data_IF_040870447679
#
_entry.id   IF_040870447679
#
_cell.length_a   1.000
_cell.length_b   1.000
_cell.length_c   1.000
_cell.angle_alpha   90.00
_cell.angle_beta   90.00
_cell.angle_gamma   90.00
#
_symmetry.space_group_name_H-M   'P 1'
#
loop_
_entity.id
_entity.type
_entity.pdbx_description
1 polymer ?
#
# COMPACT_ATOMS: atom_id res chain seq x y z
N UNK A 1 8.58 -38.32 39.52
CA UNK A 1 9.70 -37.57 40.20
C UNK A 1 10.41 -36.71 39.36
N UNK A 2 10.46 -35.40 39.87
CA UNK A 2 11.13 -34.06 39.61
C UNK A 2 10.45 -33.82 38.39
N UNK A 3 10.07 -32.36 38.30
CA UNK A 3 10.02 -31.08 39.14
C UNK A 3 9.17 -30.28 38.31
N UNK A 4 7.84 -29.17 38.67
CA UNK A 4 7.16 -28.38 38.11
C UNK A 4 8.77 -26.83 38.55
N UNK A 5 8.84 -26.32 37.62
CA UNK A 5 9.88 -24.93 38.23
C UNK A 5 8.83 -23.80 37.85
N UNK A 6 7.91 -23.01 39.07
CA UNK A 6 7.23 -22.12 38.64
C UNK A 6 8.16 -20.98 38.90
N UNK A 7 8.41 -20.17 37.27
CA UNK A 7 8.59 -18.43 37.86
C UNK A 7 7.71 -17.22 37.51
N UNK A 8 7.90 -17.33 39.14
CA UNK A 8 6.89 -16.08 39.84
C UNK A 8 7.95 -14.85 39.29
N UNK A 9 7.23 -13.49 38.16
CA UNK A 9 7.82 -12.39 38.09
C UNK A 9 6.99 -11.85 39.14
N UNK A 10 7.68 -10.52 39.83
CA UNK A 10 7.27 -9.77 40.81
C UNK A 10 6.84 -9.02 40.23
N UNK A 11 5.66 -7.98 40.43
CA UNK A 11 5.06 -6.90 39.98
C UNK A 11 5.75 -5.35 41.03
N UNK A 12 6.91 -4.55 40.30
CA UNK A 12 7.03 -3.52 40.20
C UNK A 12 5.89 -2.60 40.95
N UNK A 13 5.56 -2.26 41.79
CA UNK A 13 4.78 -0.63 42.41
C UNK A 13 5.87 0.67 42.21
N UNK A 14 5.27 1.57 42.22
CA UNK A 14 5.49 3.10 42.35
C UNK A 14 5.99 3.69 41.29
N UNK A 15 5.43 4.89 40.78
CA UNK A 15 5.58 6.39 41.56
C UNK A 15 4.57 7.20 40.77
N UNK A 16 3.68 7.08 42.07
CA UNK A 16 2.99 9.12 41.30
C UNK A 16 3.52 9.96 41.32
N UNK A 17 3.66 10.56 40.76
CA UNK A 17 4.52 12.15 40.52
C UNK A 17 3.60 13.53 40.37
N UNK A 18 2.51 13.55 41.97
CA UNK A 18 1.84 14.83 41.53
C UNK A 18 2.82 15.90 42.53
N UNK A 19 3.14 17.40 41.74
CA UNK A 19 3.17 18.46 41.91
C UNK A 19 3.47 19.51 41.36
N UNK A 20 2.43 20.76 41.12
CA UNK A 20 3.43 21.84 40.69
C UNK A 20 1.96 22.76 39.49
N UNK A 21 1.33 23.43 40.21
CA UNK A 21 0.82 24.24 39.82
C UNK A 21 1.35 25.87 40.63
N UNK A 22 1.64 26.38 39.14
CA UNK A 22 1.69 28.13 39.04
C UNK A 22 2.84 28.62 37.87
N UNK A 23 2.18 29.24 37.08
CA UNK A 23 2.15 30.65 36.89
C UNK A 23 1.64 30.69 36.09
N UNK A 24 1.14 31.89 36.37
CA UNK A 24 0.36 32.85 35.12
C UNK A 24 1.50 33.64 34.33
N UNK A 25 1.78 33.43 33.37
CA UNK A 25 2.32 34.44 32.61
C UNK A 25 1.28 34.73 31.38
N UNK A 26 0.60 36.42 31.52
CA UNK A 26 0.06 37.19 30.56
C UNK A 26 1.39 37.59 29.67
N UNK A 27 1.07 37.13 28.28
CA UNK A 27 1.81 38.20 27.31
C UNK A 27 0.40 38.32 26.45
N UNK A 28 0.97 39.62 26.60
CA UNK A 28 0.25 40.83 24.98
C UNK A 28 0.62 40.62 24.26
N UNK A 29 -0.70 40.61 23.24
CA UNK A 29 -0.58 40.85 21.53
C UNK A 29 1.10 40.84 21.36
N UNK A 30 1.06 40.15 20.00
CA UNK A 30 1.48 40.66 18.85
C UNK A 30 0.65 40.00 17.51
N UNK A 31 -0.06 40.76 17.24
CA UNK A 31 -0.78 39.96 15.80
C UNK A 31 0.12 39.90 14.65
N UNK A 32 0.19 38.41 14.80
CA UNK A 32 0.94 37.71 13.51
C UNK A 32 -0.17 37.00 12.96
N UNK A 33 -0.81 37.19 12.05
CA UNK A 33 -1.87 36.36 11.62
C UNK A 33 -0.83 34.98 11.20
N UNK A 34 -0.72 34.14 11.53
CA UNK A 34 -0.01 33.15 11.53
C UNK A 34 -1.65 32.36 10.62
N UNK A 35 -1.36 32.19 9.40
CA UNK A 35 -1.92 31.68 7.75
C UNK A 35 -2.36 29.86 8.48
N UNK A 36 -3.92 30.10 9.60
CA UNK A 36 -4.14 28.75 9.82
C UNK A 36 -3.90 28.30 8.49
N UNK A 37 -3.25 26.60 8.68
CA UNK A 37 -2.66 26.22 7.89
C UNK A 37 -4.27 25.21 7.58
N UNK A 38 -4.84 25.34 6.19
CA UNK A 38 -6.73 24.35 6.16
C UNK A 38 -6.39 23.49 7.10
N UNK A 39 -7.35 22.97 7.47
CA UNK A 39 -7.80 21.85 8.67
C UNK A 39 -8.00 20.67 7.59
N UNK A 40 -6.80 19.93 7.40
CA UNK A 40 -6.59 18.74 6.88
C UNK A 40 -7.17 17.71 7.56
N UNK A 41 -8.30 17.66 7.51
CA UNK A 41 -9.45 16.90 7.91
C UNK A 41 -8.22 15.03 7.94
N UNK A 42 -7.61 14.34 8.63
CA UNK A 42 -6.95 13.16 7.79
C UNK A 42 -7.76 12.16 7.63
N UNK A 43 -7.38 11.97 6.34
CA UNK A 43 -8.30 11.00 5.57
C UNK A 43 -9.04 9.87 6.21
N UNK A 44 -10.12 8.95 6.47
CA UNK A 44 -10.05 7.61 6.65
C UNK A 44 -9.46 6.85 6.28
N UNK A 45 -8.99 5.72 6.83
CA UNK A 45 -8.79 4.67 6.06
C UNK A 45 -9.27 3.77 5.90
N UNK A 46 -9.74 3.66 4.69
CA UNK A 46 -10.64 2.66 3.98
C UNK A 46 -10.06 0.93 4.28
N UNK A 47 -10.70 0.07 4.74
CA UNK A 47 -10.33 -1.01 5.24
C UNK A 47 -10.40 -1.97 3.68
N UNK A 48 -9.20 -2.79 3.68
CA UNK A 48 -9.14 -3.74 2.31
C UNK A 48 -10.15 -5.02 2.06
N UNK A 49 -11.05 -5.21 2.52
CA UNK A 49 -12.05 -6.10 2.63
C UNK A 49 -12.36 -6.86 0.95
N UNK A 50 -10.92 -7.74 1.11
CA UNK A 50 -10.97 -8.97 -0.08
C UNK A 50 -9.72 -9.39 -0.83
N UNK A 51 -8.74 -8.46 0.11
CA UNK A 51 -7.34 -9.04 -0.71
C UNK A 51 -6.66 -8.80 0.98
N UNK A 52 -5.73 -9.65 0.95
CA UNK A 52 -4.28 -10.04 1.92
C UNK A 52 -2.63 -9.26 1.13
N UNK A 53 -2.84 -9.44 -0.01
CA UNK A 53 -1.43 -9.07 -0.49
C UNK A 53 -1.66 -9.04 -2.21
N UNK A 54 -0.57 -7.81 -2.92
CA UNK A 54 -0.48 -7.57 -3.81
C UNK A 54 1.15 -8.11 -4.61
N UNK A 55 1.27 -8.88 -5.49
CA UNK A 55 2.41 -9.42 -6.19
C UNK A 55 2.65 -8.82 -7.32
N UNK A 56 3.87 -7.83 -7.65
CA UNK A 56 4.17 -7.12 -9.03
C UNK A 56 5.03 -8.09 -9.14
N UNK A 57 5.48 -8.67 -10.53
CA UNK A 57 6.92 -8.74 -10.76
C UNK A 57 6.87 -8.89 -12.08
N UNK A 58 8.37 -8.30 -12.29
CA UNK A 58 8.83 -8.13 -14.42
C UNK A 58 10.14 -8.23 -13.97
N UNK A 59 10.78 -9.42 -14.62
CA UNK A 59 11.82 -10.18 -14.61
C UNK A 59 11.99 -10.65 -13.30
N UNK A 60 13.92 -9.81 -12.73
CA UNK A 60 14.18 -10.10 -11.39
C UNK A 60 13.64 -9.42 -10.62
N UNK A 61 12.96 -8.22 -10.74
CA UNK A 61 11.83 -6.96 -10.03
C UNK A 61 11.08 -7.76 -9.23
N UNK A 62 10.64 -7.76 -7.85
CA UNK A 62 9.03 -8.06 -7.11
C UNK A 62 9.18 -7.36 -5.93
N UNK A 63 8.13 -6.75 -6.26
CA UNK A 63 7.47 -5.59 -5.30
C UNK A 63 6.15 -6.53 -4.29
N UNK A 64 6.24 -6.49 -3.15
CA UNK A 64 4.60 -7.16 -2.11
C UNK A 64 3.58 -5.89 -2.22
N UNK A 65 2.84 -5.49 -2.00
CA UNK A 65 2.01 -4.59 -1.71
C UNK A 65 1.56 -5.64 -0.49
N UNK A 66 1.21 -5.35 1.09
CA UNK A 66 0.43 -5.41 1.69
C UNK A 66 -1.01 -4.66 1.69
N UNK A 67 -1.90 -5.56 2.94
CA UNK A 67 -3.18 -4.89 2.63
C UNK A 67 -3.17 -3.47 3.77
N UNK A 68 -2.09 -2.81 4.42
CA UNK A 68 -1.81 -1.82 5.19
C UNK A 68 -1.03 -0.68 4.40
N UNK A 69 -0.88 -1.11 2.90
CA UNK A 69 -0.22 -0.17 2.63
C UNK A 69 1.50 0.05 2.31
N UNK A 70 1.73 -1.18 3.20
CA UNK A 70 3.16 -1.04 3.63
C UNK A 70 3.51 -1.72 1.70
N UNK A 71 5.09 -1.69 1.05
CA UNK A 71 5.70 -2.08 0.74
C UNK A 71 6.50 -2.93 0.92
N UNK A 72 7.38 -4.05 0.26
CA UNK A 72 8.69 -4.69 0.25
C UNK A 72 8.68 -4.82 -1.57
N UNK A 73 10.38 -4.11 -1.61
CA UNK A 73 10.75 -4.43 -2.96
C UNK A 73 12.07 -5.51 -2.68
N UNK A 74 11.89 -6.47 -3.72
CA UNK A 74 13.44 -7.49 -3.17
C UNK A 74 14.63 -6.90 -3.82
N UNK A 75 14.10 -6.71 -5.24
CA UNK A 75 15.36 -5.95 -5.61
C UNK A 75 14.89 -4.81 -7.10
N UNK A 76 15.17 -3.44 -6.75
CA UNK A 76 14.59 -2.68 -7.66
C UNK A 76 15.02 -2.06 -8.68
N UNK A 77 15.07 -1.71 -9.87
CA UNK A 77 15.70 -1.57 -11.09
C UNK A 77 17.43 -1.36 -10.96
N UNK A 78 17.38 -0.64 -9.93
CA UNK A 78 18.97 -0.35 -9.90
C UNK A 78 19.72 -1.52 -8.56
N UNK A 79 18.92 -2.15 -8.26
CA UNK A 79 19.97 -3.42 -7.95
C UNK A 79 20.26 -3.52 -6.10
N UNK A 80 18.62 -2.41 -5.50
CA UNK A 80 18.60 -2.41 -3.80
C UNK A 80 17.28 -2.93 -3.79
N UNK A 81 16.96 -3.76 -2.50
CA UNK A 81 15.79 -3.82 -1.92
C UNK A 81 15.76 -2.83 -1.19
N UNK A 82 14.55 -2.65 -0.79
CA UNK A 82 13.77 -1.34 -0.17
C UNK A 82 12.50 -2.07 0.40
N UNK A 83 11.99 -0.56 1.00
CA UNK A 83 10.66 -0.97 1.89
C UNK A 83 10.09 0.62 2.44
N UNK A 84 8.73 0.33 2.13
CA UNK A 84 7.94 1.72 2.04
C UNK A 84 6.83 1.85 2.56
N UNK A 85 5.84 3.07 2.62
CA UNK A 85 4.26 3.34 2.75
C UNK A 85 3.75 4.15 1.48
N UNK A 86 3.12 3.72 1.07
CA UNK A 86 2.08 4.40 0.09
C UNK A 86 1.47 5.77 1.07
N UNK A 87 0.72 6.63 0.11
CA UNK A 87 -0.01 7.21 0.98
C UNK A 87 -1.31 7.03 0.85
N UNK A 88 -1.91 7.63 1.93
CA UNK A 88 -3.46 7.06 2.26
C UNK A 88 -4.34 7.60 1.45
N UNK A 89 -4.25 7.82 0.00
CA UNK A 89 -5.35 8.57 -0.87
C UNK A 89 -4.67 7.25 -1.76
N UNK A 90 -3.91 6.91 -2.42
CA UNK A 90 -3.36 5.73 -2.91
C UNK A 90 -4.31 4.46 -2.38
N UNK A 91 -3.61 4.59 -1.26
CA UNK A 91 -4.09 2.95 -0.55
C UNK A 91 -5.92 2.85 -0.58
N UNK A 92 -6.14 4.13 -0.40
CA UNK A 92 -7.50 4.19 -0.39
C UNK A 92 -8.53 3.69 -1.64
N UNK A 93 -7.97 4.82 -2.41
CA UNK A 93 -7.96 4.24 -3.98
C UNK A 93 -8.25 2.67 -4.37
N UNK A 94 -6.80 1.99 -4.21
CA UNK A 94 -6.71 0.26 -4.43
C UNK A 94 -7.44 -0.23 -3.32
N UNK A 95 -7.58 0.12 -2.20
CA UNK A 95 -8.76 -0.96 -1.64
C UNK A 95 -9.85 -0.61 -1.77
N UNK A 96 -10.97 0.40 -2.41
CA UNK A 96 -11.82 0.51 -2.53
C UNK A 96 -11.99 -0.22 -3.94
N UNK A 97 -11.17 -0.17 -5.11
CA UNK A 97 -11.47 -0.96 -6.21
C UNK A 97 -11.20 -2.25 -6.27
N UNK A 98 -10.00 -2.46 -5.19
CA UNK A 98 -9.91 -4.46 -4.44
C UNK A 98 -11.11 -4.52 -4.08
N UNK A 99 -12.02 -3.66 -3.29
CA UNK A 99 -12.31 -4.55 -2.46
C UNK A 99 -14.47 -4.56 -3.62
N UNK A 100 -14.66 -3.84 -4.74
CA UNK A 100 -14.84 -3.99 -5.49
C UNK A 100 -15.06 -5.35 -6.34
N UNK A 101 -13.70 -5.56 -6.71
CA UNK A 101 -13.10 -6.67 -7.51
C UNK A 101 -13.05 -7.90 -7.01
N UNK A 102 -12.94 -7.66 -5.94
CA UNK A 102 -12.80 -9.24 -4.91
C UNK A 102 -14.37 -10.06 -5.00
N UNK A 103 -15.57 -9.25 -5.00
CA UNK A 103 -16.96 -9.55 -5.08
C UNK A 103 -17.27 -9.87 -6.27
N UNK A 104 -16.54 -9.26 -7.21
CA UNK A 104 -16.79 -9.64 -8.26
C UNK A 104 -16.67 -11.58 -9.43
N UNK A 105 -17.42 -11.49 -10.08
CA UNK A 105 -17.40 -13.27 -10.56
C UNK A 105 -15.57 -13.12 -11.67
N UNK A 106 -15.05 -13.70 -11.22
CA UNK A 106 -13.88 -14.21 -12.51
C UNK A 106 -14.15 -14.99 -13.52
N UNK A 107 -13.19 -14.25 -15.36
CA UNK A 107 -13.63 -14.36 -15.79
C UNK A 107 -12.55 -15.78 -16.07
N UNK A 108 -13.44 -17.29 -17.08
CA UNK A 108 -12.67 -18.42 -17.20
C UNK A 108 -11.24 -18.05 -17.97
N UNK A 109 -11.32 -17.17 -18.70
CA UNK A 109 -10.50 -16.98 -19.69
C UNK A 109 -10.16 -15.48 -19.77
N UNK A 110 -9.03 -14.77 -19.52
CA UNK A 110 -8.16 -13.16 -19.28
C UNK A 110 -8.80 -12.72 -20.58
N UNK A 111 -9.66 -11.38 -20.51
CA UNK A 111 -10.11 -10.32 -21.56
C UNK A 111 -8.85 -9.19 -21.39
N UNK A 112 -8.35 -9.28 -22.73
CA UNK A 112 -6.93 -7.79 -22.97
C UNK A 112 -8.05 -6.24 -23.21
N UNK A 113 -7.24 -5.73 -22.81
CA UNK A 113 -8.07 -4.38 -23.13
C UNK A 113 -6.81 -3.32 -22.83
N UNK A 114 -6.54 -2.43 -23.67
CA UNK A 114 -5.81 -1.15 -23.67
C UNK A 114 -5.33 -0.23 -22.47
N UNK A 115 -4.50 -0.28 -21.97
CA UNK A 115 -4.04 0.38 -20.90
C UNK A 115 -3.30 1.60 -21.23
N UNK A 116 -4.42 2.49 -20.42
CA UNK A 116 -4.27 4.31 -21.24
C UNK A 116 -2.64 4.47 -20.80
N UNK A 117 -1.76 5.25 -21.53
CA UNK A 117 -1.18 5.46 -21.62
C UNK A 117 -1.01 6.42 -20.59
N UNK A 118 -0.14 6.69 -19.39
CA UNK A 118 -0.25 8.07 -18.17
C UNK A 118 1.26 8.57 -18.66
N UNK A 119 2.13 9.01 -19.55
CA UNK A 119 3.06 9.78 -19.55
C UNK A 119 4.14 9.65 -18.51
N UNK A 120 4.84 8.36 -18.41
CA UNK A 120 5.68 7.64 -17.32
C UNK A 120 6.87 7.35 -18.05
N UNK A 121 7.83 6.74 -17.84
CA UNK A 121 8.80 6.17 -18.29
C UNK A 121 8.47 4.82 -18.01
N UNK A 122 7.66 4.31 -18.87
CA UNK A 122 7.39 2.83 -18.78
C UNK A 122 8.47 1.73 -18.55
N UNK A 123 8.16 1.17 -17.68
CA UNK A 123 9.28 -0.01 -17.27
C UNK A 123 9.04 -1.14 -18.38
N UNK A 124 9.83 -1.05 -19.61
CA UNK A 124 9.93 -1.74 -21.01
C UNK A 124 9.62 -3.36 -20.36
N UNK A 125 9.45 -3.94 -19.40
CA UNK A 125 9.11 -5.55 -19.19
C UNK A 125 7.76 -5.53 -18.61
N UNK A 126 6.86 -5.87 -19.16
CA UNK A 126 5.62 -5.87 -18.79
C UNK A 126 5.41 -6.81 -17.52
N UNK A 127 4.59 -5.79 -16.52
CA UNK A 127 4.19 -6.80 -15.41
C UNK A 127 3.45 -7.41 -15.06
N UNK A 128 3.55 -8.44 -14.31
CA UNK A 128 2.54 -9.45 -14.15
C UNK A 128 2.00 -9.30 -12.87
N UNK A 129 0.83 -9.05 -12.24
CA UNK A 129 0.17 -8.73 -10.93
C UNK A 129 -0.53 -9.85 -10.46
N UNK A 130 -0.34 -10.21 -9.41
CA UNK A 130 -1.08 -11.26 -8.71
C UNK A 130 -1.86 -11.01 -7.23
N UNK A 131 -2.65 -11.27 -6.75
CA UNK A 131 -3.64 -11.23 -5.66
C UNK A 131 -3.81 -12.34 -5.06
N UNK A 132 -4.10 -11.86 -3.72
CA UNK A 132 -4.07 -12.91 -2.86
C UNK A 132 -5.16 -12.33 -1.80
N UNK A 133 -6.24 -13.27 -2.23
CA UNK A 133 -7.50 -12.54 -1.29
C UNK A 133 -7.23 -13.25 0.07
N UNK A 134 -8.29 -12.59 0.72
CA UNK A 134 -8.69 -12.86 2.35
C UNK A 134 -9.29 -14.00 2.72
N UNK A 135 -10.14 -14.39 1.87
CA UNK A 135 -11.08 -15.96 1.32
C UNK A 135 -9.82 -16.79 1.47
N UNK A 136 -9.67 -17.02 0.74
CA UNK A 136 -8.01 -17.82 0.06
C UNK A 136 -6.88 -17.52 -0.02
N UNK A 137 -6.37 -17.26 1.45
CA UNK A 137 -4.48 -16.36 1.64
C UNK A 137 -3.91 -17.14 0.89
N UNK A 138 -3.83 -19.11 0.56
CA UNK A 138 -3.42 -19.83 0.23
C UNK A 138 -3.32 -19.44 -1.27
N UNK A 139 -4.08 -18.89 -1.89
CA UNK A 139 -4.64 -19.09 -3.44
C UNK A 139 -4.15 -17.78 -3.94
N UNK A 140 -2.89 -17.72 -4.99
CA UNK A 140 -2.59 -16.44 -5.83
C UNK A 140 -3.33 -16.19 -6.67
N UNK A 141 -3.77 -15.68 -7.42
CA UNK A 141 -4.53 -14.78 -8.45
C UNK A 141 -3.86 -14.22 -9.26
N UNK A 142 -3.36 -14.86 -10.87
CA UNK A 142 -2.82 -13.96 -11.69
C UNK A 142 -3.93 -13.23 -12.22
N UNK A 143 -3.78 -11.55 -11.46
CA UNK A 143 -4.69 -10.65 -11.83
C UNK A 143 -4.64 -9.67 -13.48
N UNK A 144 -3.35 -9.54 -13.01
CA UNK A 144 -2.93 -8.67 -14.92
C UNK A 144 -1.91 -9.78 -15.22
N UNK A 145 -1.30 -9.83 -16.83
CA UNK A 145 -0.13 -9.99 -16.99
C UNK A 145 0.06 -8.61 -18.41
N UNK A 146 0.96 -8.63 -18.57
CA UNK A 146 1.97 -7.18 -19.10
C UNK A 146 1.44 -6.01 -19.53
N UNK A 147 1.33 -5.80 -17.84
CA UNK A 147 0.99 -4.37 -18.03
C UNK A 147 1.96 -3.10 -18.21
N UNK A 148 1.51 -2.69 -19.38
CA UNK A 148 3.04 -1.86 -19.82
C UNK A 148 1.71 -0.36 -20.61
N UNK A 149 2.30 0.86 -20.27
CA UNK A 149 1.49 1.92 -21.10
C UNK A 149 1.58 1.71 -22.33
N UNK A 150 0.03 2.07 -22.74
CA UNK A 150 -0.14 1.80 -24.19
C UNK A 150 -0.18 1.13 -25.00
N UNK A 151 0.03 -0.06 -23.89
CA UNK A 151 -0.10 -1.76 -24.97
C UNK A 151 -1.03 -2.43 -24.28
N UNK A 152 -1.46 -3.85 -25.06
CA UNK A 152 -2.80 -4.78 -24.55
C UNK A 152 -2.33 -5.07 -23.11
N UNK A 153 -3.52 -4.86 -21.98
CA UNK A 153 -3.23 -5.54 -21.07
C UNK A 153 -4.58 -6.47 -20.32
N UNK A 154 -3.95 -7.64 -20.13
CA UNK A 154 -5.71 -8.68 -19.98
C UNK A 154 -5.50 -9.05 -18.20
N UNK A 155 -6.66 -8.85 -18.58
CA UNK A 155 -7.22 -9.43 -16.65
C UNK A 155 -8.57 -10.12 -16.67
N UNK A 156 -8.85 -11.12 -15.44
CA UNK A 156 -9.61 -12.35 -15.23
C UNK A 156 -10.99 -11.84 -14.78
N UNK A 157 -11.16 -10.27 -14.50
CA UNK A 157 -12.37 -9.24 -14.09
C UNK A 157 -13.00 -9.19 -14.96
N UNK A 158 -14.71 -9.59 -14.57
CA UNK A 158 -15.71 -8.91 -15.10
C UNK A 158 -15.89 -7.62 -15.50
N UNK A 159 -15.66 -6.91 -14.49
CA UNK A 159 -15.87 -5.23 -14.57
C UNK A 159 -14.20 -4.86 -15.34
N UNK A 160 -14.25 -4.65 -16.23
CA UNK A 160 -13.09 -4.49 -16.76
C UNK A 160 -12.66 -3.00 -16.33
N UNK A 161 -13.74 -2.14 -16.59
CA UNK A 161 -13.55 -0.70 -16.00
C UNK A 161 -12.67 -0.60 -14.71
N UNK A 162 -13.44 -0.98 -13.65
CA UNK A 162 -13.15 -1.03 -12.69
C UNK A 162 -11.43 -1.67 -12.62
N UNK A 163 -11.17 -2.95 -13.37
CA UNK A 163 -9.96 -3.64 -13.70
C UNK A 163 -8.44 -2.63 -14.21
N UNK A 164 -9.37 -1.71 -14.55
CA UNK A 164 -8.32 -0.61 -15.72
C UNK A 164 -7.78 0.39 -14.83
N UNK A 165 -9.15 0.94 -14.01
CA UNK A 165 -8.92 1.90 -12.95
C UNK A 165 -8.01 0.98 -11.70
N UNK A 166 -7.87 0.02 -11.19
CA UNK A 166 -6.72 -0.82 -10.12
C UNK A 166 -5.91 -1.25 -10.99
N UNK A 167 -5.68 -1.35 -11.96
CA UNK A 167 -4.05 -1.50 -12.97
C UNK A 167 -3.70 -0.07 -13.30
N UNK A 168 -4.39 1.25 -13.28
CA UNK A 168 -3.58 2.35 -12.90
C UNK A 168 -3.37 2.93 -11.77
N UNK A 169 -4.39 2.59 -10.38
CA UNK A 169 -3.80 2.77 -9.08
C UNK A 169 -2.43 2.06 -8.70
N UNK A 170 -2.48 1.03 -9.03
CA UNK A 170 -1.23 0.06 -9.07
C UNK A 170 0.17 0.49 -9.56
N UNK A 171 -0.21 0.73 -10.84
CA UNK A 171 1.20 1.33 -11.77
C UNK A 171 1.76 2.32 -10.92
N UNK A 172 0.83 3.27 -10.31
CA UNK A 172 1.47 4.94 -9.54
C UNK A 172 2.27 3.91 -8.33
N UNK A 173 2.32 3.29 -7.66
CA UNK A 173 2.76 2.78 -6.95
C UNK A 173 3.95 1.64 -7.06
N UNK A 174 3.67 0.87 -8.20
CA UNK A 174 4.58 0.65 -8.90
C UNK A 174 6.08 1.49 -9.46
N UNK A 175 5.66 2.47 -9.86
CA UNK A 175 6.67 4.01 -10.51
C UNK A 175 7.05 4.43 -9.07
N UNK A 176 6.75 4.62 -7.54
CA UNK A 176 6.97 4.94 -6.99
C UNK A 176 8.06 4.33 -6.44
N UNK A 177 7.40 2.88 -6.18
CA UNK A 177 8.84 1.81 -5.13
C UNK A 177 9.83 1.86 -5.98
N UNK A 178 9.73 1.57 -7.68
CA UNK A 178 10.53 1.15 -8.28
C UNK A 178 12.03 1.93 -8.84
N UNK A 179 11.37 3.83 -8.47
CA UNK A 179 12.21 5.07 -8.21
C UNK A 179 13.02 5.55 -7.07
N UNK A 180 12.35 5.10 -5.73
CA UNK A 180 12.40 5.59 -4.42
C UNK A 180 14.23 5.40 -4.19
N UNK A 181 14.42 4.49 -4.59
CA UNK A 181 16.18 4.44 -3.98
C UNK A 181 17.32 3.98 -5.17
N UNK A 182 16.59 4.58 -6.27
CA UNK A 182 18.33 4.99 -7.65
C UNK A 182 18.63 6.21 -6.92
N UNK A 183 19.60 6.30 -6.57
CA UNK A 183 20.08 7.61 -5.88
C UNK A 183 20.59 8.28 -7.44
N UNK A 184 19.88 9.68 -7.99
CA UNK A 184 19.80 9.87 -9.32
C UNK A 184 21.42 10.50 -9.18
N UNK A 185 23.15 9.88 -9.27
CA UNK A 185 23.78 11.12 -9.60
C UNK A 185 23.55 11.45 -11.27
#
# INVERSE_FOLDING_TARGET
>A
MSKLTCLLITSLFMTAVGCGAASQSASKDQGGQTPLLPDVNPANLIYADGWSQYTFSSGNLKIILDSLGHFLININSCGVGDSGVISVTDYNEIATLSNSLSKAPLLPAQKCFTFPYQGGRGLGNGWIVEMKTDTTPEKTIKVFDGIVPGEDMCSVFTDQEAAKKLATALSKVMNLASTQTCNRG
#
